data_IF_851419781888
#
_entry.id   IF_851419781888
#
_cell.length_a   1.000
_cell.length_b   1.000
_cell.length_c   1.000
_cell.angle_alpha   90.00
_cell.angle_beta   90.00
_cell.angle_gamma   90.00
#
_symmetry.space_group_name_H-M   'P 1'
#
loop_
_entity.id
_entity.type
_entity.pdbx_description
1 polymer ?
#
# COMPACT_ATOMS: atom_id res chain seq x y z
N UNK A 1 5.32 -38.78 24.89
CA UNK A 1 5.15 -37.77 25.32
C UNK A 1 4.93 -37.45 26.71
N UNK A 2 5.67 -37.31 27.61
CA UNK A 2 5.32 -37.43 29.19
C UNK A 2 5.72 -36.27 29.49
N UNK A 3 4.31 -35.69 30.23
CA UNK A 3 4.50 -34.28 31.14
C UNK A 3 5.77 -34.47 31.82
N UNK A 4 6.79 -33.49 31.40
CA UNK A 4 8.07 -32.73 32.59
C UNK A 4 7.04 -32.23 33.51
N UNK A 5 6.62 -32.98 34.59
CA UNK A 5 6.35 -32.20 35.92
C UNK A 5 7.58 -31.35 36.54
N UNK A 6 8.22 -30.83 36.43
CA UNK A 6 9.04 -30.08 37.22
C UNK A 6 7.77 -29.71 38.49
N UNK A 7 8.83 -29.95 39.47
CA UNK A 7 8.00 -29.62 41.06
C UNK A 7 6.88 -28.42 41.11
N UNK A 8 7.90 -26.75 40.04
CA UNK A 8 6.74 -25.86 40.25
C UNK A 8 7.33 -24.84 38.50
N UNK A 9 5.90 -24.12 38.28
CA UNK A 9 6.27 -23.78 37.08
C UNK A 9 7.42 -22.80 36.97
N UNK A 10 7.77 -22.02 37.84
CA UNK A 10 8.60 -21.57 37.68
C UNK A 10 10.49 -22.25 37.65
N UNK A 11 10.25 -23.34 38.43
CA UNK A 11 11.29 -23.71 37.99
C UNK A 11 11.52 -24.84 36.33
N UNK A 12 10.22 -25.31 35.73
CA UNK A 12 10.11 -25.53 34.13
C UNK A 12 10.90 -24.52 33.63
N UNK A 13 10.05 -23.35 33.71
CA UNK A 13 10.35 -22.41 32.82
C UNK A 13 11.84 -22.08 32.77
N UNK A 14 12.66 -22.22 33.69
CA UNK A 14 14.06 -22.24 34.19
C UNK A 14 14.90 -23.17 33.32
N UNK A 15 14.47 -24.34 33.58
CA UNK A 15 14.36 -25.36 32.99
C UNK A 15 14.59 -24.91 31.03
N UNK A 16 13.26 -25.13 30.92
CA UNK A 16 12.92 -24.53 29.44
C UNK A 16 14.35 -23.44 28.41
N UNK A 17 14.11 -22.44 29.50
CA UNK A 17 15.13 -21.05 29.40
C UNK A 17 16.73 -22.01 29.45
N UNK A 18 17.29 -23.02 29.79
CA UNK A 18 18.47 -23.17 30.27
C UNK A 18 18.64 -24.28 29.03
N UNK A 19 17.77 -25.15 28.59
CA UNK A 19 18.01 -25.96 27.81
C UNK A 19 18.01 -25.14 26.16
N UNK A 20 17.63 -23.74 26.41
CA UNK A 20 17.34 -22.94 25.25
C UNK A 20 18.56 -22.31 24.76
N UNK A 21 19.29 -21.60 25.87
CA UNK A 21 20.68 -20.90 26.07
C UNK A 21 21.29 -21.99 25.48
N UNK A 22 21.46 -23.03 25.79
CA UNK A 22 22.39 -24.28 25.47
C UNK A 22 22.52 -24.99 24.36
N UNK A 23 21.36 -24.51 23.53
CA UNK A 23 20.64 -24.99 22.43
C UNK A 23 21.43 -23.76 21.78
N UNK A 24 20.39 -22.58 21.58
CA UNK A 24 21.43 -21.39 20.97
C UNK A 24 23.13 -21.07 20.85
N UNK A 25 23.79 -21.50 21.99
CA UNK A 25 25.29 -21.59 22.49
C UNK A 25 25.71 -23.02 21.08
N UNK A 26 25.57 -23.97 21.16
CA UNK A 26 25.82 -24.98 20.24
C UNK A 26 25.24 -24.58 18.86
N UNK A 27 24.17 -24.00 18.58
CA UNK A 27 24.32 -23.45 17.08
C UNK A 27 25.07 -22.31 16.42
N UNK A 28 24.79 -21.75 17.72
CA UNK A 28 26.33 -20.77 17.79
C UNK A 28 27.92 -21.16 17.39
N UNK A 29 28.02 -21.56 18.02
CA UNK A 29 29.59 -22.31 17.52
C UNK A 29 29.55 -23.75 16.62
N UNK A 30 28.52 -24.37 15.95
CA UNK A 30 28.25 -25.39 14.94
C UNK A 30 29.02 -24.54 13.95
N UNK A 31 30.01 -25.41 13.13
CA UNK A 31 30.68 -25.11 12.13
C UNK A 31 29.58 -25.04 10.94
N UNK A 32 29.34 -24.20 10.49
CA UNK A 32 28.40 -23.98 8.84
C UNK A 32 29.11 -25.29 7.88
N UNK A 33 28.55 -26.05 7.30
CA UNK A 33 28.99 -27.43 6.67
C UNK A 33 28.86 -26.84 5.28
N UNK A 34 28.62 -25.73 4.94
CA UNK A 34 28.27 -24.99 3.21
C UNK A 34 28.34 -23.59 3.47
N UNK A 35 29.00 -23.21 2.78
CA UNK A 35 29.66 -21.33 2.66
C UNK A 35 28.24 -20.81 2.37
N UNK A 36 27.98 -19.91 3.38
CA UNK A 36 26.61 -19.27 3.27
C UNK A 36 27.12 -17.45 3.02
N UNK A 37 28.33 -17.60 2.30
CA UNK A 37 29.08 -16.60 1.90
C UNK A 37 28.12 -15.60 0.57
N UNK A 38 27.50 -14.74 0.92
CA UNK A 38 26.50 -13.94 -0.67
C UNK A 38 27.38 -14.19 -1.63
N UNK A 39 26.41 -14.98 -2.75
CA UNK A 39 27.16 -14.75 -3.74
C UNK A 39 27.40 -13.57 -4.48
N UNK A 40 28.60 -14.04 -5.30
CA UNK A 40 29.23 -12.66 -6.02
C UNK A 40 28.19 -11.69 -6.58
N UNK A 41 28.52 -10.62 -6.26
CA UNK A 41 27.85 -9.56 -7.19
C UNK A 41 27.77 -9.15 -8.39
N UNK A 42 26.94 -9.87 -8.92
CA UNK A 42 26.96 -9.49 -10.58
C UNK A 42 26.46 -7.93 -10.83
N UNK A 43 27.41 -7.23 -11.87
CA UNK A 43 27.36 -6.03 -12.52
C UNK A 43 26.29 -5.39 -13.43
N UNK A 44 25.73 -6.88 -14.03
CA UNK A 44 24.48 -6.59 -15.05
C UNK A 44 23.36 -6.86 -13.74
N UNK A 45 23.18 -6.78 -12.38
CA UNK A 45 22.13 -6.41 -11.79
C UNK A 45 21.79 -5.64 -11.15
N UNK A 46 23.22 -4.90 -10.84
CA UNK A 46 23.42 -3.59 -10.22
C UNK A 46 23.18 -2.48 -11.51
N UNK A 47 23.47 -2.49 -12.82
CA UNK A 47 23.67 -1.75 -13.75
C UNK A 47 22.15 -2.42 -14.60
N UNK A 48 21.00 -1.69 -14.98
CA UNK A 48 20.16 -2.06 -16.34
C UNK A 48 20.47 -1.23 -17.73
N UNK A 49 21.81 -1.47 -17.83
CA UNK A 49 22.63 -0.93 -19.08
C UNK A 49 21.30 -1.20 -20.60
N UNK A 50 20.79 -2.36 -20.45
CA UNK A 50 19.97 -2.69 -21.42
C UNK A 50 18.83 -1.97 -21.25
N UNK A 51 17.98 -1.23 -20.39
CA UNK A 51 16.78 -1.31 -20.06
C UNK A 51 17.56 0.31 -20.23
N UNK A 52 18.35 1.46 -19.78
CA UNK A 52 18.58 2.53 -20.00
C UNK A 52 18.95 2.61 -21.60
N UNK A 53 19.39 2.04 -22.63
CA UNK A 53 19.85 1.91 -23.89
C UNK A 53 18.25 2.10 -24.35
N UNK A 54 17.50 1.46 -24.27
CA UNK A 54 16.23 1.34 -24.61
C UNK A 54 15.47 2.65 -24.04
N UNK A 55 15.12 3.21 -23.10
CA UNK A 55 14.80 3.97 -22.38
C UNK A 55 15.38 5.70 -23.84
N UNK A 56 16.43 5.48 -23.71
CA UNK A 56 17.39 6.58 -24.42
C UNK A 56 16.98 6.34 -26.22
N UNK A 57 16.52 5.39 -26.74
CA UNK A 57 16.38 5.63 -27.75
C UNK A 57 15.06 5.54 -28.14
N UNK A 58 14.52 5.26 -27.20
CA UNK A 58 12.93 5.79 -27.44
C UNK A 58 12.76 7.41 -27.18
N UNK A 59 13.50 7.71 -26.61
CA UNK A 59 13.65 9.09 -25.89
C UNK A 59 13.92 9.80 -27.29
N UNK A 60 14.98 9.30 -28.19
CA UNK A 60 15.47 10.14 -29.01
C UNK A 60 14.22 10.26 -29.96
N UNK A 61 13.78 8.82 -30.24
CA UNK A 61 12.36 8.68 -31.51
C UNK A 61 11.68 9.59 -31.34
N UNK A 62 11.09 9.86 -29.96
CA UNK A 62 9.36 11.06 -29.70
C UNK A 62 10.15 12.36 -29.82
N UNK A 63 11.26 12.73 -29.36
CA UNK A 63 12.37 13.85 -29.73
C UNK A 63 11.94 14.48 -31.30
N UNK A 64 13.13 13.59 -32.10
CA UNK A 64 12.40 13.71 -33.12
C UNK A 64 11.24 13.85 -34.30
N UNK A 65 10.20 12.87 -33.65
CA UNK A 65 8.93 12.76 -33.90
C UNK A 65 7.94 14.04 -33.41
N UNK A 66 8.64 14.58 -32.20
CA UNK A 66 7.96 16.31 -31.64
C UNK A 66 8.49 17.37 -32.46
N UNK A 67 9.89 16.92 -32.86
CA UNK A 67 10.82 18.19 -33.86
C UNK A 67 9.93 18.48 -35.15
N UNK A 68 9.53 16.85 -36.20
CA UNK A 68 8.68 17.09 -36.98
C UNK A 68 7.42 17.47 -36.91
N UNK A 69 6.35 16.92 -35.60
CA UNK A 69 5.36 18.20 -35.73
C UNK A 69 5.49 18.74 -35.54
N UNK A 70 5.97 19.92 -34.85
CA UNK A 70 5.91 21.26 -34.68
C UNK A 70 6.27 22.05 -36.26
N UNK A 71 7.41 21.42 -36.65
CA UNK A 71 7.88 21.68 -37.98
C UNK A 71 6.40 21.28 -38.86
N UNK A 72 5.40 20.82 -38.73
CA UNK A 72 4.18 20.29 -39.53
C UNK A 72 3.45 21.24 -39.40
N UNK A 73 3.05 21.82 -37.90
CA UNK A 73 2.39 22.96 -37.42
C UNK A 73 2.68 24.22 -37.91
N UNK A 74 3.71 24.36 -38.22
CA UNK A 74 4.29 25.95 -38.73
C UNK A 74 4.11 25.45 -40.13
N UNK A 75 4.30 24.75 -41.09
CA UNK A 75 3.91 24.52 -42.30
C UNK A 75 2.49 25.18 -42.55
N UNK A 76 1.46 24.24 -41.56
CA UNK A 76 0.05 24.59 -41.80
C UNK A 76 -0.36 26.01 -41.30
N UNK A 77 0.36 26.65 -40.22
CA UNK A 77 0.33 28.05 -40.10
C UNK A 77 0.05 29.03 -40.70
N UNK A 78 1.50 28.50 -41.60
CA UNK A 78 2.20 29.93 -42.32
C UNK A 78 1.60 29.38 -44.21
N UNK A 79 0.91 28.43 -44.44
CA UNK A 79 -0.14 28.20 -45.36
C UNK A 79 -1.26 29.05 -45.32
N UNK A 80 -1.67 30.15 -46.14
CA UNK A 80 -3.43 30.45 -45.99
C UNK A 80 -4.21 29.86 -46.83
N UNK A 81 -5.13 29.12 -45.95
CA UNK A 81 -6.11 28.11 -46.48
C UNK A 81 -7.35 28.77 -46.54
N UNK A 82 -8.10 28.88 -47.51
CA UNK A 82 -9.79 29.78 -47.69
C UNK A 82 -10.61 29.07 -46.37
N UNK A 83 -10.19 28.30 -45.53
CA UNK A 83 -10.88 28.02 -44.33
C UNK A 83 -9.67 28.35 -42.99
N UNK A 84 -9.32 29.27 -43.08
CA UNK A 84 -8.37 30.19 -42.15
C UNK A 84 -10.06 31.14 -41.16
N UNK A 85 -10.00 30.84 -40.06
CA UNK A 85 -10.81 31.64 -38.85
C UNK A 85 -10.96 32.92 -39.26
N UNK A 86 -10.45 33.87 -39.90
CA UNK A 86 -10.24 34.94 -40.03
C UNK A 86 -10.99 35.60 -41.17
N UNK A 87 -11.42 34.80 -41.93
CA UNK A 87 -12.22 35.16 -43.08
C UNK A 87 -13.91 34.52 -42.70
N UNK A 88 -14.29 33.74 -41.71
CA UNK A 88 -15.74 32.94 -41.53
C UNK A 88 -16.30 34.63 -41.01
N UNK A 89 -17.79 35.02 -41.31
CA UNK A 89 -18.55 35.83 -40.73
C UNK A 89 -19.21 35.31 -39.59
N UNK A 90 -18.98 35.81 -38.18
CA UNK A 90 -19.57 35.63 -37.09
C UNK A 90 -20.79 34.83 -37.59
N UNK A 91 -20.92 33.63 -37.22
CA UNK A 91 -22.54 32.98 -37.34
C UNK A 91 -22.91 33.26 -36.11
N UNK A 92 -23.83 33.96 -35.99
CA UNK A 92 -24.92 34.46 -35.08
C UNK A 92 -25.56 33.46 -34.87
N UNK A 93 -26.06 33.43 -33.82
CA UNK A 93 -27.27 32.71 -33.22
C UNK A 93 -27.89 31.38 -33.08
N UNK A 94 -27.51 31.00 -34.03
CA UNK A 94 -27.90 29.36 -34.12
C UNK A 94 -27.77 28.58 -32.73
N UNK A 95 -28.66 28.61 -31.91
CA UNK A 95 -28.52 27.44 -31.02
C UNK A 95 -28.53 26.06 -31.67
N UNK A 96 -27.56 25.98 -32.07
CA UNK A 96 -27.22 24.04 -32.07
C UNK A 96 -27.59 23.06 -31.16
N UNK A 97 -29.13 22.98 -31.25
CA UNK A 97 -30.09 22.23 -30.65
C UNK A 97 -29.51 20.86 -31.04
N UNK A 98 -28.96 19.98 -30.42
CA UNK A 98 -28.43 18.47 -30.67
C UNK A 98 -29.93 18.09 -30.76
N UNK A 99 -29.91 17.60 -31.95
CA UNK A 99 -31.27 16.71 -32.70
C UNK A 99 -31.12 15.39 -31.58
N UNK A 100 -30.44 14.79 -31.05
CA UNK A 100 -29.95 13.91 -29.90
C UNK A 100 -30.45 14.41 -28.33
N UNK A 101 -31.13 15.51 -28.22
CA UNK A 101 -31.80 16.24 -26.50
C UNK A 101 -32.55 15.26 -26.27
N UNK A 102 -33.61 14.53 -26.95
CA UNK A 102 -34.74 13.92 -26.61
C UNK A 102 -34.15 12.69 -25.68
N UNK A 103 -33.40 12.05 -26.62
CA UNK A 103 -33.04 10.50 -26.70
C UNK A 103 -31.66 10.85 -25.10
N UNK A 104 -31.20 12.01 -25.22
CA UNK A 104 -30.31 12.24 -24.03
C UNK A 104 -30.95 12.30 -23.06
N UNK A 105 -32.17 12.99 -23.08
CA UNK A 105 -33.02 13.16 -21.84
C UNK A 105 -33.56 11.80 -21.30
N UNK A 106 -34.12 11.14 -22.23
CA UNK A 106 -34.22 9.82 -21.58
C UNK A 106 -33.34 8.86 -21.33
N UNK A 107 -32.56 8.98 -21.71
CA UNK A 107 -31.34 8.38 -21.38
C UNK A 107 -30.52 8.92 -19.78
N UNK A 108 -31.00 10.16 -19.63
CA UNK A 108 -30.37 10.63 -18.47
C UNK A 108 -31.70 10.36 -17.16
N UNK A 109 -33.22 10.24 -17.70
CA UNK A 109 -34.13 9.89 -16.62
C UNK A 109 -33.87 8.15 -16.59
N UNK A 110 -33.88 7.26 -17.22
CA UNK A 110 -33.81 5.91 -17.17
C UNK A 110 -31.95 6.05 -16.11
N UNK A 111 -31.16 6.36 -16.37
CA UNK A 111 -30.16 6.36 -15.64
C UNK A 111 -30.24 6.73 -14.16
N UNK A 112 -30.63 8.04 -13.93
CA UNK A 112 -31.22 8.48 -12.53
C UNK A 112 -32.09 7.52 -11.88
N UNK A 113 -32.96 6.69 -12.60
CA UNK A 113 -33.87 5.66 -11.77
C UNK A 113 -33.23 4.44 -11.32
N UNK A 114 -32.06 3.96 -12.38
CA UNK A 114 -31.26 3.00 -11.64
C UNK A 114 -30.23 3.53 -10.68
N UNK A 115 -30.23 4.13 -10.80
CA UNK A 115 -29.55 4.95 -9.46
C UNK A 115 -29.72 5.13 -8.43
N UNK A 116 -31.05 5.25 -8.39
CA UNK A 116 -32.19 5.69 -7.24
C UNK A 116 -32.50 3.77 -6.80
N UNK A 117 -32.39 3.15 -7.35
CA UNK A 117 -32.74 1.35 -7.35
C UNK A 117 -31.47 0.79 -6.89
N UNK A 118 -30.63 1.51 -7.40
CA UNK A 118 -29.11 1.00 -6.53
C UNK A 118 -28.33 1.51 -5.20
N UNK A 119 -28.97 2.85 -5.14
CA UNK A 119 -29.03 3.42 -3.74
C UNK A 119 -30.15 2.86 -2.72
N UNK A 120 -31.09 2.44 -3.02
CA UNK A 120 -31.81 1.87 -1.95
C UNK A 120 -32.03 0.39 -1.92
N UNK A 121 -31.02 -0.41 -2.64
CA UNK A 121 -30.15 -1.61 -2.95
C UNK A 121 -29.11 -1.42 -1.77
N UNK A 122 -28.25 -0.52 -1.89
CA UNK A 122 -27.30 -0.18 -1.06
C UNK A 122 -27.68 -0.03 0.68
N UNK A 123 -28.54 1.05 0.70
CA UNK A 123 -28.93 1.58 1.80
C UNK A 123 -30.00 0.24 2.68
N UNK A 124 -30.36 -0.64 1.98
CA UNK A 124 -31.14 -1.84 2.69
C UNK A 124 -30.30 -3.19 2.68
N UNK A 125 -29.22 -3.28 1.98
CA UNK A 125 -28.70 -4.05 2.13
C UNK A 125 -27.53 -4.32 3.81
N UNK A 126 -27.87 -5.30 4.51
CA UNK A 126 -27.70 -5.70 5.66
C UNK A 126 -25.79 -6.06 5.53
N UNK A 127 -24.92 -5.40 6.21
CA UNK A 127 -23.66 -6.44 6.81
C UNK A 127 -24.03 -7.80 6.32
N UNK A 128 -22.42 -8.70 5.89
CA UNK A 128 -22.86 -9.77 5.95
C UNK A 128 -21.76 -10.63 7.22
N UNK A 129 -21.55 -9.84 7.53
CA UNK A 129 -20.39 -9.75 8.65
C UNK A 129 -21.41 -9.32 9.73
N UNK A 130 -21.46 -10.01 11.13
CA UNK A 130 -21.81 -9.48 12.27
C UNK A 130 -21.09 -8.79 12.96
N UNK A 131 -20.54 -7.61 13.13
CA UNK A 131 -19.37 -7.49 14.31
C UNK A 131 -19.59 -7.73 15.74
N UNK A 132 -20.61 -8.25 16.40
CA UNK A 132 -20.95 -9.20 17.44
C UNK A 132 -20.04 -10.52 17.34
N UNK A 133 -20.37 -11.29 16.25
CA UNK A 133 -19.95 -12.41 16.16
C UNK A 133 -18.56 -12.68 16.11
N UNK A 134 -17.90 -11.48 15.23
CA UNK A 134 -16.81 -11.45 14.75
C UNK A 134 -15.34 -11.15 16.19
N UNK A 135 -16.57 -10.63 17.23
CA UNK A 135 -15.88 -10.20 18.35
C UNK A 135 -15.77 -11.28 19.39
N UNK A 136 -16.54 -12.57 19.18
CA UNK A 136 -17.10 -13.51 20.05
C UNK A 136 -15.80 -14.50 19.30
N UNK A 137 -16.07 -14.73 17.92
CA UNK A 137 -14.59 -15.81 17.27
C UNK A 137 -13.15 -15.33 17.79
N UNK A 138 -13.13 -14.02 17.64
CA UNK A 138 -11.54 -13.22 17.84
C UNK A 138 -11.44 -14.09 19.71
N UNK A 139 -12.73 -13.26 20.78
CA UNK A 139 -12.15 -13.69 21.78
C UNK A 139 -12.07 -15.47 22.27
N UNK A 140 -13.03 -15.86 21.45
CA UNK A 140 -12.72 -17.18 21.41
C UNK A 140 -11.05 -17.79 21.34
N UNK A 141 -10.71 -17.01 19.72
CA UNK A 141 -9.30 -17.65 18.95
C UNK A 141 -8.33 -17.36 19.83
N UNK A 142 -8.20 -15.99 20.82
CA UNK A 142 -7.49 -15.36 21.72
C UNK A 142 -7.00 -16.51 23.07
N UNK A 143 -8.44 -16.73 23.47
CA UNK A 143 -8.43 -18.06 24.39
C UNK A 143 -7.84 -18.88 24.39
N UNK A 144 -8.30 -19.80 23.04
CA UNK A 144 -7.71 -21.19 22.42
C UNK A 144 -6.21 -20.86 22.37
N UNK A 145 -5.33 -19.63 21.84
CA UNK A 145 -3.69 -19.28 21.51
C UNK A 145 -3.24 -19.30 22.69
N UNK A 146 -4.34 -18.91 23.74
CA UNK A 146 -3.76 -19.00 24.82
C UNK A 146 -3.49 -20.32 25.60
N UNK A 147 -4.40 -20.86 25.54
CA UNK A 147 -4.27 -22.10 26.13
C UNK A 147 -3.63 -23.09 25.63
N UNK A 148 -3.43 -22.81 24.14
CA UNK A 148 -2.18 -24.05 23.55
C UNK A 148 -0.94 -23.33 23.46
N UNK A 149 -0.85 -21.75 23.78
CA UNK A 149 0.58 -21.57 24.39
C UNK A 149 0.89 -21.86 25.66
N UNK A 150 0.11 -22.09 26.54
CA UNK A 150 0.58 -22.19 28.55
C UNK A 150 0.90 -23.45 28.37
N UNK A 151 0.76 -24.56 27.41
CA UNK A 151 0.72 -25.63 27.25
C UNK A 151 2.02 -26.07 26.73
N UNK A 152 2.42 -25.34 25.42
CA UNK A 152 3.43 -25.49 24.22
C UNK A 152 4.88 -25.64 24.82
N UNK A 153 5.25 -24.94 26.00
CA UNK A 153 6.70 -25.14 26.46
C UNK A 153 7.28 -24.14 25.70
N UNK A 154 6.93 -23.24 25.36
CA UNK A 154 7.39 -22.17 24.76
C UNK A 154 8.38 -20.96 25.75
N UNK A 155 9.40 -20.75 25.00
CA UNK A 155 10.24 -19.49 25.46
C UNK A 155 9.72 -18.24 25.85
N UNK A 156 9.42 -17.99 26.75
CA UNK A 156 8.46 -15.99 26.97
C UNK A 156 9.24 -15.35 25.56
N UNK A 157 8.41 -14.58 25.08
CA UNK A 157 9.05 -14.00 23.84
C UNK A 157 9.43 -12.22 24.47
N UNK A 158 8.92 -12.16 26.05
CA UNK A 158 9.50 -10.89 26.52
C UNK A 158 10.78 -11.56 27.41
N UNK A 159 11.82 -10.52 27.11
CA UNK A 159 12.96 -10.60 27.84
C UNK A 159 13.01 -9.64 29.05
N UNK A 160 12.22 -9.92 30.27
CA UNK A 160 12.48 -9.95 31.57
C UNK A 160 13.24 -10.39 32.25
N UNK A 161 13.73 -11.57 31.98
CA UNK A 161 14.67 -12.45 32.61
C UNK A 161 16.24 -12.06 32.42
N UNK A 162 16.52 -11.18 33.21
CA UNK A 162 18.16 -11.11 32.85
C UNK A 162 19.05 -12.16 32.98
N UNK A 163 19.28 -12.79 31.74
CA UNK A 163 20.22 -13.79 31.74
C UNK A 163 21.81 -13.01 32.53
N UNK A 164 22.11 -13.65 33.35
CA UNK A 164 23.43 -13.81 33.95
C UNK A 164 24.31 -13.72 33.22
N UNK A 165 25.01 -12.11 32.88
CA UNK A 165 25.91 -12.11 32.32
C UNK A 165 26.94 -12.55 32.42
N UNK A 166 27.49 -13.63 31.71
CA UNK A 166 28.95 -14.32 32.53
C UNK A 166 29.87 -13.88 31.79
N UNK A 167 30.62 -12.68 31.54
CA UNK A 167 31.61 -12.11 31.14
C UNK A 167 31.99 -12.84 29.21
N UNK A 168 31.87 -11.63 29.01
CA UNK A 168 33.00 -11.62 27.65
C UNK A 168 33.32 -10.22 27.56
N UNK A 169 34.19 -9.81 27.91
CA UNK A 169 35.33 -8.24 27.74
C UNK A 169 35.78 -8.76 26.36
N UNK A 170 35.14 -7.43 25.46
CA UNK A 170 35.67 -7.40 24.32
C UNK A 170 35.13 -6.19 23.98
N UNK A 171 36.03 -4.90 23.92
CA UNK A 171 35.84 -3.85 23.06
C UNK A 171 35.74 -3.27 21.99
N UNK A 172 34.69 -3.84 21.33
CA UNK A 172 34.51 -3.66 19.89
C UNK A 172 33.10 -3.43 18.93
N UNK A 173 32.73 -2.20 18.57
CA UNK A 173 31.73 -1.93 18.20
C UNK A 173 30.99 -2.76 17.17
N UNK A 174 29.51 -2.74 17.84
CA UNK A 174 28.58 -3.04 16.87
C UNK A 174 27.48 -2.73 17.28
N UNK A 175 26.95 -1.14 16.27
CA UNK A 175 25.84 -0.98 16.58
C UNK A 175 24.53 -1.47 16.70
N UNK A 176 23.77 -1.10 17.11
CA UNK A 176 21.86 -1.90 16.99
C UNK A 176 21.96 -1.46 15.67
N UNK A 177 21.42 -2.03 14.46
CA UNK A 177 20.80 -2.05 13.49
C UNK A 177 19.31 -1.87 13.53
N UNK A 178 18.82 -0.86 14.36
CA UNK A 178 17.43 -1.19 14.29
C UNK A 178 16.75 -0.37 13.55
N UNK A 179 16.57 -1.54 12.75
CA UNK A 179 15.61 -1.37 11.37
C UNK A 179 14.32 -1.57 11.98
N UNK A 180 13.85 -0.44 13.02
CA UNK A 180 12.45 0.42 12.93
C UNK A 180 12.66 1.13 11.80
N UNK A 181 12.44 0.97 10.25
CA UNK A 181 11.64 1.41 9.35
C UNK A 181 10.00 1.16 10.25
N UNK A 182 10.00 1.79 10.58
CA UNK A 182 8.61 2.63 11.08
C UNK A 182 7.97 3.47 9.55
N UNK A 183 8.41 3.18 8.40
CA UNK A 183 7.69 4.98 7.62
C UNK A 183 6.15 4.62 8.35
N UNK A 184 5.98 5.55 9.74
CA UNK A 184 4.93 5.80 9.92
C UNK A 184 4.38 6.74 8.99
N UNK A 185 3.62 5.42 8.34
CA UNK A 185 2.34 6.27 7.82
C UNK A 185 1.58 7.14 8.39
N UNK A 186 1.78 8.28 8.63
CA UNK A 186 0.69 9.71 9.26
C UNK A 186 -0.36 9.14 8.36
N UNK A 187 -1.08 7.92 8.59
CA UNK A 187 -3.03 8.51 8.70
C UNK A 187 -2.83 9.67 8.79
N UNK A 188 -3.45 11.26 7.99
CA UNK A 188 -3.76 11.95 8.31
C UNK A 188 -5.18 11.99 9.20
N UNK A 189 -4.99 12.71 10.07
CA UNK A 189 -6.27 13.03 10.85
C UNK A 189 -7.71 12.76 9.31
N UNK A 190 -8.53 12.25 10.05
CA UNK A 190 -10.04 11.87 9.90
C UNK A 190 -10.45 13.82 9.69
N UNK A 191 -10.95 14.29 8.41
CA UNK A 191 -11.20 15.61 8.40
C UNK A 191 -12.74 15.45 9.38
N UNK A 192 -12.62 16.45 10.33
CA UNK A 192 -14.18 16.64 11.00
C UNK A 192 -14.91 16.94 9.72
N UNK A 193 -16.45 16.27 9.75
CA UNK A 193 -17.23 15.79 9.09
C UNK A 193 -17.65 17.61 9.19
N UNK A 194 -17.83 18.72 8.88
CA UNK A 194 -18.41 19.69 8.51
C UNK A 194 -19.96 19.78 7.88
N UNK A 195 -21.00 19.92 8.92
CA UNK A 195 -22.15 19.73 7.84
C UNK A 195 -22.31 21.09 7.94
N UNK A 196 -22.00 22.06 7.32
CA UNK A 196 -22.48 23.51 6.86
C UNK A 196 -22.53 23.64 5.54
N UNK A 197 -23.22 23.52 4.39
CA UNK A 197 -22.98 24.19 3.39
C UNK A 197 -24.10 25.30 3.36
N UNK A 198 -23.24 26.41 4.09
CA UNK A 198 -23.70 27.71 3.34
C UNK A 198 -23.98 27.89 1.38
N UNK A 199 -25.18 28.51 1.59
CA UNK A 199 -25.67 28.52 -0.23
C UNK A 199 -24.60 29.87 -0.39
N UNK A 200 -24.36 29.55 -2.25
CA UNK A 200 -23.54 30.38 -3.03
C UNK A 200 -24.26 31.55 -3.06
N UNK A 201 -24.53 32.73 -2.50
CA UNK A 201 -25.20 33.64 -3.46
C UNK A 201 -25.29 33.81 -4.70
N UNK A 202 -25.85 33.98 -5.75
CA UNK A 202 -26.19 34.69 -6.96
C UNK A 202 -25.28 35.97 -6.72
N UNK A 203 -24.31 36.05 -7.59
CA UNK A 203 -23.90 37.49 -8.31
C UNK A 203 -25.09 37.71 -9.54
N UNK A 204 -26.16 38.52 -9.02
CA UNK A 204 -27.33 39.04 -9.47
C UNK A 204 -25.86 40.45 -10.16
N UNK A 205 -25.40 40.41 -11.07
CA UNK A 205 -25.09 41.62 -11.95
C UNK A 205 -26.30 42.60 -12.60
N UNK A 206 -26.88 43.55 -12.35
CA UNK A 206 -27.19 44.77 -12.86
C UNK A 206 -25.98 45.67 -12.96
#
# INVERSE_FOLDING_TARGET
MWNIMGANKRCTDREILREHTLHQIKIRNMRPRIDNLPPKAMPHLQSRAKQERIKNDRGAVIDQQNKLLLQKMLEIDMKPSPLTPNSLPPKGGLQNFSLNKNSRIVELTKITDENKKILKRLQTAKSVYSIKKWKREFDHSQYLSLKLSENAGRIPRSISFDLINVNTTTPGSVRPITAAGSQKFEFSKARPFTSEGKPRSLNQGL
#
